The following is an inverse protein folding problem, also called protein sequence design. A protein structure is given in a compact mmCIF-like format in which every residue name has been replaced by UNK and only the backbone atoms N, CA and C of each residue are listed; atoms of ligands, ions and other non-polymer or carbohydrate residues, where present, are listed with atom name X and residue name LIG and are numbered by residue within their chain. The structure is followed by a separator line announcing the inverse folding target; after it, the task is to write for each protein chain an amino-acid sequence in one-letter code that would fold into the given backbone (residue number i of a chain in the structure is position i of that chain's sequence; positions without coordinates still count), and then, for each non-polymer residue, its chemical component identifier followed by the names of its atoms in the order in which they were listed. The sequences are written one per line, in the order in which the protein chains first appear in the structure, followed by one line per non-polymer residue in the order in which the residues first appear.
data_IF_704396151681
#
_entry.id   IF_704396151681
#
_cell.length_a   1.000
_cell.length_b   1.000
_cell.length_c   1.000
_cell.angle_alpha   90.00
_cell.angle_beta   90.00
_cell.angle_gamma   90.00
#
_symmetry.space_group_name_H-M   'P 1'
#
loop_
_entity.id
_entity.type
_entity.pdbx_description
1 polymer ?
#
# COMPACT_ATOMS: atom_id res chain seq x y z
N UNK A 1 -9.65 -28.26 -25.48
CA UNK A 1 -9.47 -26.94 -25.47
C UNK A 1 -8.65 -25.84 -25.24
N UNK A 2 -7.51 -27.04 -24.40
CA UNK A 2 -5.96 -26.59 -24.14
C UNK A 2 -5.64 -26.92 -25.42
N UNK A 3 -6.08 -27.02 -26.29
CA UNK A 3 -5.50 -27.45 -27.78
C UNK A 3 -5.62 -26.08 -28.88
N UNK A 4 -6.27 -25.13 -28.42
CA UNK A 4 -6.69 -23.64 -29.16
C UNK A 4 -6.43 -22.65 -28.52
N UNK A 5 -6.11 -22.49 -26.76
CA UNK A 5 -5.67 -21.46 -26.02
C UNK A 5 -4.80 -21.45 -25.44
N UNK A 6 -3.31 -20.85 -25.49
CA UNK A 6 -1.62 -21.27 -24.72
C UNK A 6 -1.71 -20.58 -23.23
N UNK A 7 -2.93 -19.55 -23.30
CA UNK A 7 -2.71 -18.21 -22.19
C UNK A 7 -3.53 -17.78 -21.70
N UNK A 8 -4.00 -17.49 -20.81
CA UNK A 8 -4.94 -16.77 -20.21
C UNK A 8 -4.70 -15.49 -19.43
N UNK A 9 -5.14 -14.03 -19.71
CA UNK A 9 -4.74 -13.44 -19.17
C UNK A 9 -5.60 -12.38 -18.26
N UNK A 10 -6.26 -13.09 -16.93
CA UNK A 10 -7.40 -12.58 -16.76
C UNK A 10 -7.32 -10.50 -15.80
N UNK A 11 -8.23 -10.51 -16.27
CA UNK A 11 -8.25 -9.11 -15.60
C UNK A 11 -9.28 -8.73 -14.79
N UNK A 12 -9.53 -8.86 -13.90
CA UNK A 12 -10.41 -8.32 -12.92
C UNK A 12 -10.36 -8.31 -11.77
N UNK A 13 -11.22 -8.08 -10.60
CA UNK A 13 -11.04 -8.08 -9.01
C UNK A 13 -10.56 -9.57 -8.67
N UNK A 14 -10.30 -9.99 -7.52
CA UNK A 14 -9.46 -11.20 -6.95
C UNK A 14 -10.09 -12.33 -6.88
N UNK A 15 -11.62 -12.57 -6.93
CA UNK A 15 -12.73 -13.35 -7.21
C UNK A 15 -12.82 -13.64 -8.55
N UNK A 16 -12.61 -13.47 -9.76
CA UNK A 16 -12.69 -13.70 -10.72
C UNK A 16 -11.15 -14.53 -11.18
N UNK A 17 -10.20 -13.79 -10.90
CA UNK A 17 -8.56 -14.10 -10.79
C UNK A 17 -8.85 -15.86 -10.21
N UNK A 18 -9.52 -15.69 -8.95
CA UNK A 18 -9.18 -16.73 -8.16
C UNK A 18 -10.02 -18.18 -8.25
N UNK A 19 -11.45 -17.80 -9.00
CA UNK A 19 -11.88 -18.78 -9.98
C UNK A 19 -11.53 -18.93 -11.35
N UNK A 20 -10.73 -18.29 -12.05
CA UNK A 20 -9.46 -18.96 -13.75
C UNK A 20 -8.94 -19.93 -12.85
N UNK A 21 -7.93 -19.41 -11.67
CA UNK A 21 -6.92 -20.20 -11.43
C UNK A 21 -7.71 -21.68 -10.54
N UNK A 22 -8.63 -21.66 -10.16
CA UNK A 22 -9.03 -22.86 -9.34
C UNK A 22 -9.45 -24.16 -10.60
N UNK A 23 -9.95 -23.60 -11.43
CA UNK A 23 -10.46 -24.01 -12.96
C UNK A 23 -9.69 -24.61 -14.00
N UNK A 24 -9.08 -23.44 -14.32
CA UNK A 24 -8.09 -23.63 -15.72
C UNK A 24 -6.82 -24.63 -15.49
N UNK A 25 -6.47 -25.17 -16.70
CA UNK A 25 -5.62 -25.96 -17.03
C UNK A 25 -4.46 -25.37 -17.91
N UNK A 26 -5.08 -24.46 -18.48
CA UNK A 26 -4.44 -23.27 -19.32
C UNK A 26 -3.25 -22.19 -18.54
N UNK A 27 -2.10 -22.15 -19.05
CA UNK A 27 -1.18 -21.50 -18.28
C UNK A 27 -1.78 -19.93 -18.32
N UNK A 28 -1.36 -19.48 -16.98
CA UNK A 28 -2.12 -17.89 -16.47
C UNK A 28 -1.06 -17.08 -16.15
N UNK A 29 -1.03 -15.76 -17.05
CA UNK A 29 -0.33 -14.40 -16.47
C UNK A 29 -1.14 -13.67 -15.42
N UNK A 30 -0.90 -13.67 -14.47
CA UNK A 30 -1.69 -12.50 -13.78
C UNK A 30 -1.23 -11.09 -13.02
N UNK A 31 -1.93 -10.41 -12.72
CA UNK A 31 -0.65 -9.54 -11.22
C UNK A 31 -0.70 -9.92 -10.10
N UNK A 32 -0.39 -9.82 -8.98
CA UNK A 32 -0.38 -10.19 -7.80
C UNK A 32 -1.78 -9.30 -6.90
N UNK A 33 -2.04 -9.07 -5.63
CA UNK A 33 -2.99 -8.97 -5.02
C UNK A 33 -2.22 -7.23 -4.59
N UNK A 34 -0.86 -6.51 -4.88
CA UNK A 34 -0.62 -5.35 -4.98
C UNK A 34 -0.80 -4.94 -3.59
N UNK A 35 0.45 -5.34 -2.42
CA UNK A 35 0.46 -4.57 -1.34
C UNK A 35 1.85 -4.23 -1.35
N UNK A 36 2.19 -2.52 -1.56
CA UNK A 36 3.28 -2.14 -2.12
C UNK A 36 3.79 -1.52 -1.20
N UNK A 37 4.93 -1.04 -0.71
CA UNK A 37 5.41 -0.36 0.71
C UNK A 37 6.68 0.67 0.07
N UNK A 38 6.19 1.88 1.01
CA UNK A 38 7.79 3.03 0.54
C UNK A 38 8.38 2.94 1.50
N UNK A 39 9.76 3.06 1.81
CA UNK A 39 10.47 3.23 2.93
C UNK A 39 11.39 4.02 2.64
N UNK A 40 11.34 5.42 3.36
CA UNK A 40 12.15 6.58 3.59
C UNK A 40 13.30 6.05 4.38
N UNK A 41 14.28 6.51 4.34
CA UNK A 41 15.39 5.94 4.83
C UNK A 41 16.49 7.41 5.42
N UNK A 42 17.05 7.21 6.00
CA UNK A 42 17.45 8.18 7.20
C UNK A 42 18.21 9.50 6.36
N UNK A 43 18.66 8.94 5.08
CA UNK A 43 19.40 10.10 4.08
C UNK A 43 18.53 10.41 3.05
N UNK A 44 17.03 10.38 3.12
CA UNK A 44 16.12 10.47 2.30
C UNK A 44 16.00 12.04 1.95
N UNK A 45 16.37 12.43 0.64
CA UNK A 45 15.59 14.25 0.84
C UNK A 45 14.24 14.35 1.56
N UNK A 46 13.68 14.92 2.19
CA UNK A 46 13.21 15.78 2.71
C UNK A 46 11.74 15.88 1.84
N UNK A 47 11.96 16.55 0.26
CA UNK A 47 10.99 17.14 -0.25
C UNK A 47 10.43 15.92 -1.39
N UNK A 48 11.52 15.42 -1.80
CA UNK A 48 11.33 14.04 -2.35
C UNK A 48 10.38 12.83 -1.30
N UNK A 49 10.63 12.93 -0.16
CA UNK A 49 10.47 11.54 0.53
C UNK A 49 8.63 11.84 0.52
N UNK A 50 8.75 13.53 1.10
CA UNK A 50 7.23 13.84 1.11
C UNK A 50 6.30 13.40 -0.34
N UNK A 51 6.75 14.14 -1.27
CA UNK A 51 6.12 14.14 -2.35
C UNK A 51 5.75 12.62 -2.88
N UNK A 52 6.60 11.69 -2.89
CA UNK A 52 6.86 10.33 -3.06
C UNK A 52 5.92 9.83 -2.13
N UNK A 53 6.05 9.67 -1.37
CA UNK A 53 5.08 8.92 0.25
C UNK A 53 3.69 9.32 -0.25
N UNK A 54 3.26 10.51 -0.60
CA UNK A 54 1.82 11.26 -0.60
C UNK A 54 1.46 11.20 -2.21
N UNK A 55 2.56 11.19 -2.71
CA UNK A 55 1.83 10.40 -4.26
C UNK A 55 1.32 9.24 -4.48
N UNK A 56 1.86 7.97 -4.03
CA UNK A 56 1.86 6.48 -4.18
C UNK A 56 1.24 5.92 -3.67
N UNK A 57 -0.13 6.68 -2.26
CA UNK A 57 -0.80 6.35 -1.97
C UNK A 57 -2.29 7.19 -2.61
N UNK A 58 -2.40 8.76 -2.45
CA UNK A 58 -3.27 9.61 -2.89
C UNK A 58 -3.43 9.64 -4.24
N UNK A 59 -2.52 9.48 -5.35
CA UNK A 59 -2.95 9.73 -6.72
C UNK A 59 -3.59 8.85 -7.53
N UNK A 60 -4.35 7.29 -6.36
CA UNK A 60 -5.20 6.41 -7.31
C UNK A 60 -5.31 5.68 -6.47
N UNK A 61 -6.24 5.47 -5.19
CA UNK A 61 -6.67 4.43 -4.19
C UNK A 61 -6.58 3.20 -4.46
N UNK A 62 -7.61 3.18 -6.00
CA UNK A 62 -8.17 1.72 -6.53
C UNK A 62 -7.28 0.50 -7.44
N UNK A 63 -6.21 1.14 -7.44
CA UNK A 63 -4.80 0.42 -8.36
C UNK A 63 -4.39 -0.33 -7.45
N UNK A 64 -3.50 -1.17 -8.23
CA UNK A 64 -2.92 -2.35 -7.43
C UNK A 64 -1.25 -1.81 -7.06
N UNK A 65 -0.62 -0.91 -7.49
CA UNK A 65 0.43 -0.19 -6.77
C UNK A 65 0.29 0.87 -6.68
N UNK A 66 -0.77 1.31 -5.44
CA UNK A 66 -1.30 2.17 -4.72
C UNK A 66 -0.37 1.54 -3.61
N UNK A 67 0.61 2.72 -2.78
CA UNK A 67 1.06 2.26 -1.76
C UNK A 67 0.29 1.48 -0.29
N UNK A 68 0.15 0.69 0.23
CA UNK A 68 -0.32 0.06 1.54
C UNK A 68 0.08 0.43 2.81
N UNK A 69 1.47 0.44 2.86
CA UNK A 69 2.72 0.72 4.34
C UNK A 69 3.62 1.68 3.75
N UNK A 70 3.78 2.57 4.41
CA UNK A 70 4.54 3.31 4.93
C UNK A 70 5.98 3.66 6.11
N UNK A 71 7.08 3.10 5.59
CA UNK A 71 7.77 2.59 6.26
C UNK A 71 8.92 3.49 6.28
N UNK A 72 8.90 4.07 8.03
CA UNK A 72 10.14 5.23 8.03
C UNK A 72 11.57 4.88 9.03
N UNK A 73 12.16 5.29 8.71
CA UNK A 73 13.84 4.79 9.54
C UNK A 73 13.54 5.85 10.87
N UNK A 74 13.81 5.07 11.48
CA UNK A 74 14.16 5.90 12.97
C UNK A 74 14.78 6.77 13.25
N UNK A 75 15.75 7.34 12.08
CA UNK A 75 16.86 8.53 12.86
C UNK A 75 16.43 9.37 11.34
N UNK A 76 15.33 9.04 10.83
CA UNK A 76 14.50 10.45 10.19
C UNK A 76 13.95 11.45 10.50
N UNK A 77 14.04 12.63 9.90
CA UNK A 77 13.59 13.79 11.00
C UNK A 77 11.98 13.54 11.21
N UNK A 78 11.90 13.67 12.82
CA UNK A 78 10.61 13.60 13.39
C UNK A 78 9.64 14.86 13.32
N UNK A 79 10.15 15.95 12.75
CA UNK A 79 9.37 17.02 12.09
C UNK A 79 8.63 16.52 10.90
N UNK A 80 9.79 15.93 10.19
CA UNK A 80 9.52 15.63 8.55
C UNK A 80 8.76 14.52 8.65
N UNK A 81 8.36 13.68 9.81
CA UNK A 81 7.75 12.64 9.92
C UNK A 81 6.24 13.30 10.25
N UNK A 82 6.21 13.49 10.81
CA UNK A 82 4.92 14.35 11.88
C UNK A 82 4.38 15.14 10.37
N UNK A 83 5.08 15.90 9.46
CA UNK A 83 4.26 16.53 8.64
C UNK A 83 3.83 15.87 7.75
N UNK A 84 4.51 14.77 7.14
CA UNK A 84 3.93 13.73 6.31
C UNK A 84 2.40 12.95 6.57
N UNK A 85 2.24 12.43 8.23
CA UNK A 85 1.55 12.10 8.69
C UNK A 85 -0.04 13.14 8.72
N UNK A 86 0.19 14.56 8.85
CA UNK A 86 -0.87 15.46 8.87
C UNK A 86 -1.48 15.47 7.54
N UNK A 87 -0.52 15.46 6.42
CA UNK A 87 -0.67 15.87 5.07
C UNK A 87 -1.52 14.55 4.76
N UNK A 88 -1.00 13.31 4.97
CA UNK A 88 -2.33 12.34 4.74
C UNK A 88 -3.37 12.11 5.51
N UNK A 89 -3.63 12.97 6.47
CA UNK A 89 -4.97 13.12 8.03
C UNK A 89 -5.48 14.14 6.66
N UNK A 90 -5.26 15.54 5.95
CA UNK A 90 -6.12 16.31 5.87
C UNK A 90 -6.06 15.90 4.05
N UNK A 91 -5.12 14.68 3.38
CA UNK A 91 -6.13 14.00 2.30
C UNK A 91 -7.06 13.26 2.80
N UNK A 92 -7.80 12.85 3.66
CA UNK A 92 -8.90 12.23 4.18
C UNK A 92 -8.21 10.48 4.32
N UNK A 93 -7.12 10.62 4.58
CA UNK A 93 -6.26 8.90 4.57
C UNK A 93 -6.48 8.83 6.23
N UNK A 94 -6.69 7.29 6.40
CA UNK A 94 -6.62 6.67 7.64
C UNK A 94 -5.43 5.87 7.69
N UNK A 95 -4.76 6.50 9.05
CA UNK A 95 -3.59 6.23 9.69
C UNK A 95 -4.10 5.00 10.57
N UNK A 96 -3.18 3.97 10.07
CA UNK A 96 -3.17 2.56 11.08
C UNK A 96 -1.69 2.40 11.49
N UNK A 97 -0.73 2.65 12.75
CA UNK A 97 0.52 2.56 13.03
C UNK A 97 0.72 1.73 14.14
N UNK A 98 2.27 1.90 14.12
CA UNK A 98 2.93 1.76 15.61
C UNK A 98 3.01 2.29 16.20
N UNK A 99 3.44 1.73 17.87
CA UNK A 99 3.43 2.71 19.01
C UNK A 99 4.11 3.97 18.73
N UNK A 100 5.24 3.85 18.16
CA UNK A 100 5.66 5.32 17.45
C UNK A 100 5.26 6.39 16.92
N UNK A 101 4.74 5.78 15.68
CA UNK A 101 3.80 6.54 14.88
C UNK A 101 3.09 7.22 15.81
N UNK A 102 1.94 6.40 16.67
CA UNK A 102 0.93 6.83 17.48
C UNK A 102 1.24 8.13 18.46
N UNK A 103 2.77 7.86 18.80
CA UNK A 103 3.13 9.38 19.20
C UNK A 103 3.57 10.17 18.92
N UNK A 104 3.71 10.72 17.55
CA UNK A 104 3.69 11.63 16.43
C UNK A 104 1.76 12.07 16.46
N UNK A 105 1.20 11.59 16.18
CA UNK A 105 -0.45 12.15 15.86
C UNK A 105 -1.49 10.96 16.90
N UNK A 106 -2.03 11.35 17.58
CA UNK A 106 -2.96 11.05 18.74
C UNK A 106 -4.65 10.61 17.41
N UNK A 107 -4.39 10.63 16.31
CA UNK A 107 -5.37 10.50 15.36
C UNK A 107 -4.60 8.98 14.32
N UNK A 108 -3.90 8.23 14.19
CA UNK A 108 -3.38 7.24 14.36
C UNK A 108 -3.88 6.00 14.98
N UNK A 109 -4.88 5.45 14.45
CA UNK A 109 -4.92 3.99 15.06
C UNK A 109 -3.94 3.00 15.23
N UNK A 110 -4.43 2.26 16.46
CA UNK A 110 -3.71 0.94 16.68
C UNK A 110 -3.02 -0.11 15.42
N UNK A 111 -2.62 -0.14 14.56
CA UNK A 111 -2.31 -1.22 13.48
C UNK A 111 -1.81 -2.66 14.84
N UNK A 112 -2.28 -3.83 13.91
CA UNK A 112 -2.09 -5.31 14.37
C UNK A 112 -0.93 -5.85 12.85
N UNK A 113 -0.59 -6.79 13.65
CA UNK A 113 0.43 -7.90 12.84
C UNK A 113 0.06 -7.93 11.04
N UNK A 114 -2.36 -7.90 11.08
CA UNK A 114 -2.37 -8.17 9.56
C UNK A 114 -2.42 -7.00 8.71
N UNK A 115 -2.52 -5.75 9.46
CA UNK A 115 -2.50 -3.97 8.78
C UNK A 115 -1.23 -4.70 8.07
N UNK A 116 -0.10 -5.03 8.18
CA UNK A 116 1.11 -4.85 7.77
C UNK A 116 0.88 -5.80 5.82
N UNK A 117 0.38 -6.54 6.47
CA UNK A 117 0.11 -7.57 5.09
C UNK A 117 -0.83 -7.33 4.20
N UNK A 118 -2.27 -6.80 4.94
CA UNK A 118 -3.22 -6.71 4.17
C UNK A 118 -3.49 -5.38 2.92
N UNK A 119 -3.85 -5.51 1.65
CA UNK A 119 -4.53 -4.18 0.55
C UNK A 119 -5.29 -3.92 1.47
N UNK A 120 -5.35 -2.34 1.81
CA UNK A 120 -6.47 -1.44 1.60
C UNK A 120 -6.35 -0.34 0.56
N UNK A 121 -7.65 -1.38 -0.37
CA UNK A 121 -8.03 -0.43 -1.59
C UNK A 121 -8.88 0.54 -1.01
N UNK A 122 -8.47 1.39 -0.10
CA UNK A 122 -9.34 2.59 0.29
C UNK A 122 -8.81 3.75 0.73
N UNK A 123 -9.16 4.66 1.29
CA UNK A 123 -7.76 5.78 2.00
C UNK A 123 -7.24 5.11 3.57
N UNK A 124 -6.90 4.38 3.75
CA UNK A 124 -6.12 3.69 4.66
C UNK A 124 -5.15 3.08 4.49
N UNK A 125 -3.78 3.39 5.42
CA UNK A 125 -2.31 3.20 5.34
C UNK A 125 -2.13 2.85 6.54
N UNK A 126 -1.13 1.46 6.38
CA UNK A 126 -0.46 1.09 7.71
C UNK A 126 0.82 2.02 7.72
N UNK A 127 1.42 2.10 8.95
CA UNK A 127 2.61 2.69 9.64
C UNK A 127 3.59 2.28 10.89
#
# INVERSE_FOLDING_TARGET
MSDFIDVIIPRGGKGLIKNIIQNSSIPIIKHLDGNCHVYIDKSANIGYAKEISINSKTQRYGVCNAMETLLIHKSFSKKHTKEIIEDFLLKGVTLKGCIQSRKLNQNIQPANDKDFFSRISSSEISN
#
